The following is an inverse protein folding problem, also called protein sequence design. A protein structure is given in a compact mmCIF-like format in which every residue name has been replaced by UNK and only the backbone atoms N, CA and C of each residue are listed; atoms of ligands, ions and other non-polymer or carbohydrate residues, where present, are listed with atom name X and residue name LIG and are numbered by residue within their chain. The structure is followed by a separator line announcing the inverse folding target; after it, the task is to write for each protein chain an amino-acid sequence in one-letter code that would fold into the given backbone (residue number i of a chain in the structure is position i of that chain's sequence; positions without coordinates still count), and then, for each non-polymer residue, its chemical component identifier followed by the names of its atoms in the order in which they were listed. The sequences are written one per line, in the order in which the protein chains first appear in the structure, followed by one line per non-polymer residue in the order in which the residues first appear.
data_IF_695462331255
#
_entry.id   IF_695462331255
#
_cell.length_a   1.000
_cell.length_b   1.000
_cell.length_c   1.000
_cell.angle_alpha   90.00
_cell.angle_beta   90.00
_cell.angle_gamma   90.00
#
_symmetry.space_group_name_H-M   'P 1'
#
loop_
_entity.id
_entity.type
_entity.pdbx_description
1 polymer ?
#
# COMPACT_ATOMS: atom_id res chain seq x y z
N UNK A 1 2.81 -24.59 20.81
CA UNK A 1 3.58 -24.48 20.01
C UNK A 1 2.78 -24.27 18.95
N UNK A 2 3.00 -22.78 18.47
CA UNK A 2 2.97 -22.21 17.27
C UNK A 2 2.52 -22.64 16.07
N UNK A 3 1.31 -23.48 15.31
CA UNK A 3 1.02 -24.07 14.44
C UNK A 3 1.14 -23.28 12.74
N UNK A 4 2.13 -22.84 12.48
CA UNK A 4 1.99 -21.89 11.64
C UNK A 4 1.86 -22.69 10.02
N UNK A 5 0.24 -21.84 10.19
CA UNK A 5 0.26 -22.50 8.39
C UNK A 5 0.68 -21.06 7.77
N UNK A 6 1.93 -21.35 7.01
CA UNK A 6 2.76 -20.58 5.79
C UNK A 6 1.74 -20.70 4.78
N UNK A 7 1.23 -20.19 4.43
CA UNK A 7 1.05 -19.82 2.89
C UNK A 7 2.27 -19.15 2.23
N UNK A 8 2.96 -19.83 2.20
CA UNK A 8 4.38 -19.49 1.31
C UNK A 8 3.83 -18.86 -0.40
N UNK A 9 2.75 -18.57 -0.17
CA UNK A 9 2.26 -17.65 -1.34
C UNK A 9 2.34 -16.36 -1.04
N UNK A 10 3.09 -15.64 -2.05
CA UNK A 10 3.04 -14.65 -2.33
C UNK A 10 2.24 -14.16 -3.41
N UNK A 11 1.24 -13.55 -3.03
CA UNK A 11 0.00 -12.89 -3.54
C UNK A 11 0.42 -11.92 -4.27
N UNK A 12 0.30 -11.66 -5.72
CA UNK A 12 0.98 -11.02 -6.64
C UNK A 12 -0.10 -10.15 -7.90
N UNK A 13 -1.29 -10.79 -7.63
CA UNK A 13 -2.44 -10.10 -8.37
C UNK A 13 -3.10 -8.80 -7.40
N UNK A 14 -2.87 -7.76 -8.10
CA UNK A 14 -3.58 -6.03 -8.29
C UNK A 14 -4.93 -5.99 -9.34
N UNK A 15 -5.95 -6.10 -8.37
CA UNK A 15 -7.13 -6.25 -9.23
C UNK A 15 -8.23 -5.82 -8.24
N UNK A 16 -9.20 -4.73 -8.46
CA UNK A 16 -10.76 -5.12 -7.50
C UNK A 16 -11.44 -5.75 -8.03
N UNK A 17 -10.86 -7.38 -8.15
CA UNK A 17 -11.65 -8.52 -8.30
C UNK A 17 -12.68 -8.74 -7.32
N UNK A 18 -13.58 -8.97 -7.97
CA UNK A 18 -14.41 -9.47 -6.83
C UNK A 18 -13.96 -10.88 -5.96
N UNK A 19 -13.58 -11.94 -6.90
CA UNK A 19 -12.71 -13.60 -6.44
C UNK A 19 -11.44 -12.93 -5.65
N UNK A 20 -11.52 -13.78 -4.32
CA UNK A 20 -9.90 -13.46 -3.01
C UNK A 20 -8.80 -13.95 -4.24
N UNK A 21 -7.90 -13.80 -4.06
CA UNK A 21 -6.72 -14.13 -4.48
C UNK A 21 -5.91 -14.91 -4.04
N UNK A 22 -5.90 -15.14 -2.30
CA UNK A 22 -6.14 -15.87 -1.71
C UNK A 22 -7.32 -16.55 -0.31
N UNK A 23 -7.62 -16.89 -0.01
CA UNK A 23 -7.95 -17.76 1.50
C UNK A 23 -7.04 -17.97 2.15
N UNK A 24 -6.85 -17.54 4.02
CA UNK A 24 -6.07 -18.37 4.50
C UNK A 24 -7.32 -18.16 5.90
N UNK A 25 -6.25 -18.92 6.79
CA UNK A 25 -7.05 -19.00 7.99
C UNK A 25 -7.03 -17.82 9.29
N UNK A 26 -7.38 -17.75 10.42
CA UNK A 26 -7.49 -16.70 11.21
C UNK A 26 -5.97 -17.11 11.92
N UNK A 27 -4.88 -15.92 12.25
CA UNK A 27 -3.44 -15.86 12.87
C UNK A 27 -2.89 -16.16 12.19
N UNK A 28 -2.80 -16.51 10.53
CA UNK A 28 -2.10 -16.63 9.42
C UNK A 28 -1.02 -15.65 8.86
N UNK A 29 0.24 -15.74 9.02
CA UNK A 29 1.05 -14.82 8.42
C UNK A 29 0.88 -14.85 6.86
N UNK A 30 1.12 -13.71 6.10
CA UNK A 30 1.45 -13.94 4.44
C UNK A 30 2.21 -13.15 3.92
N UNK A 31 3.06 -13.05 3.45
CA UNK A 31 4.26 -12.05 2.50
C UNK A 31 3.36 -11.88 1.12
N UNK A 32 3.58 -10.45 1.04
CA UNK A 32 2.32 -9.62 0.06
C UNK A 32 3.47 -8.68 -0.70
N UNK A 33 3.74 -8.85 -2.39
CA UNK A 33 4.07 -8.30 -2.96
C UNK A 33 3.46 -7.16 -3.41
N UNK A 34 3.63 -5.92 -3.05
CA UNK A 34 3.04 -4.76 -3.32
C UNK A 34 4.27 -3.65 -4.54
N UNK A 35 2.95 -3.59 -5.95
CA UNK A 35 3.62 -2.32 -6.33
C UNK A 35 3.39 -1.09 -5.72
N UNK A 36 4.68 0.05 -6.16
CA UNK A 36 4.81 1.19 -5.81
C UNK A 36 3.28 2.00 -6.53
N UNK A 37 3.29 3.24 -5.91
CA UNK A 37 2.16 3.87 -5.88
C UNK A 37 1.58 4.23 -7.61
N UNK A 38 2.86 4.39 -8.78
CA UNK A 38 2.75 4.66 -9.78
C UNK A 38 2.49 3.53 -10.72
N UNK A 39 2.40 2.59 -9.60
CA UNK A 39 2.63 0.90 -10.78
C UNK A 39 3.56 0.63 -11.64
N UNK A 40 4.55 1.05 -11.28
CA UNK A 40 5.71 1.31 -12.06
C UNK A 40 6.02 1.81 -13.10
N UNK A 41 4.90 2.42 -13.21
CA UNK A 41 5.03 3.57 -14.94
C UNK A 41 6.22 4.44 -14.88
N UNK A 42 7.04 4.62 -13.72
CA UNK A 42 8.09 6.05 -13.96
C UNK A 42 9.13 5.01 -13.58
N UNK A 43 9.84 4.72 -15.06
CA UNK A 43 10.90 4.06 -15.46
C UNK A 43 12.53 4.86 -15.72
N UNK A 44 13.35 3.95 -15.73
CA UNK A 44 14.86 4.96 -16.21
C UNK A 44 14.64 6.17 -17.14
N UNK A 45 13.99 6.26 -17.97
CA UNK A 45 13.95 6.79 -19.49
C UNK A 45 13.23 8.32 -19.36
N UNK A 46 12.78 8.99 -18.02
CA UNK A 46 12.04 10.11 -17.69
C UNK A 46 10.26 9.99 -18.09
N UNK A 47 9.47 9.29 -17.62
CA UNK A 47 7.88 9.07 -18.26
C UNK A 47 8.00 11.08 -17.07
N UNK A 48 7.16 11.75 -18.16
CA UNK A 48 6.59 13.15 -17.97
C UNK A 48 5.37 12.89 -17.17
N UNK A 49 5.03 13.71 -16.49
CA UNK A 49 3.72 13.61 -15.49
C UNK A 49 2.57 13.54 -16.60
N UNK A 50 2.51 14.10 -17.74
CA UNK A 50 1.55 13.88 -18.99
C UNK A 50 1.34 12.77 -19.24
N UNK A 51 2.27 12.00 -19.13
CA UNK A 51 2.14 10.54 -19.69
C UNK A 51 1.74 9.13 -18.56
N UNK A 52 1.53 9.69 -17.48
CA UNK A 52 0.99 8.91 -16.12
C UNK A 52 -0.36 8.30 -16.81
N UNK A 53 -0.72 6.91 -16.58
CA UNK A 53 -2.01 6.51 -16.59
C UNK A 53 -2.67 6.52 -15.11
N UNK A 54 -3.32 7.51 -15.16
CA UNK A 54 -4.30 7.64 -13.40
C UNK A 54 -4.75 6.96 -12.93
N UNK A 55 -5.21 6.01 -14.24
CA UNK A 55 -5.51 5.26 -14.24
C UNK A 55 -5.91 3.68 -13.61
N UNK A 56 -4.56 3.77 -13.51
CA UNK A 56 -3.72 3.14 -12.98
C UNK A 56 -2.51 2.87 -11.79
N UNK A 57 -3.21 4.14 -10.90
CA UNK A 57 -2.73 4.82 -10.06
C UNK A 57 -2.81 3.99 -8.78
N UNK A 58 -2.07 4.10 -7.87
CA UNK A 58 -2.09 3.24 -6.51
C UNK A 58 -2.55 2.03 -6.41
N UNK A 59 -2.34 0.77 -7.59
CA UNK A 59 -3.01 -0.26 -6.79
C UNK A 59 -2.67 -0.89 -5.99
N UNK A 60 -3.86 -1.87 -5.27
CA UNK A 60 -3.85 -2.54 -3.82
C UNK A 60 -3.40 -4.26 -4.76
N UNK A 61 -3.10 -5.37 -3.69
CA UNK A 61 -2.81 -6.33 -3.70
C UNK A 61 -3.58 -6.58 -3.05
N UNK A 62 -4.85 -7.65 -3.29
CA UNK A 62 -5.92 -8.63 -2.60
C UNK A 62 -6.85 -8.82 -3.62
N UNK A 63 -8.35 -9.31 -3.53
CA UNK A 63 -8.32 -9.31 -1.47
C UNK A 63 -7.83 -10.67 -0.85
N UNK A 64 -7.43 -10.79 -0.14
CA UNK A 64 -7.39 -11.54 0.96
C UNK A 64 -8.79 -11.92 1.62
N UNK A 65 -8.85 -13.32 1.45
CA UNK A 65 -10.36 -13.68 2.18
C UNK A 65 -9.73 -14.45 3.43
N UNK A 66 -10.28 -13.95 4.64
CA UNK A 66 -9.84 -14.77 6.20
C UNK A 66 -10.82 -15.70 6.29
N UNK A 67 -10.88 -16.82 6.18
CA UNK A 67 -11.59 -17.77 7.02
C UNK A 67 -12.02 -18.01 8.32
N UNK A 68 -13.43 -17.74 8.04
CA UNK A 68 -14.06 -17.17 9.71
C UNK A 68 -14.28 -15.99 9.55
N UNK A 69 -13.76 -15.03 9.01
CA UNK A 69 -14.20 -13.74 9.41
C UNK A 69 -15.65 -13.18 8.67
N UNK A 70 -16.96 -12.36 9.71
CA UNK A 70 -17.82 -12.55 9.51
C UNK A 70 -18.22 -10.60 9.63
N UNK A 71 -19.19 -10.41 9.12
CA UNK A 71 -19.61 -8.88 9.24
C UNK A 71 -20.35 -8.53 10.97
N UNK A 72 -19.43 -7.42 11.52
CA UNK A 72 -19.52 -7.38 12.87
C UNK A 72 -18.33 -7.45 13.02
N UNK A 73 -17.38 -8.00 12.66
CA UNK A 73 -15.91 -8.18 13.35
C UNK A 73 -15.02 -7.26 12.96
N UNK A 74 -14.27 -7.49 14.14
CA UNK A 74 -12.48 -6.65 13.57
C UNK A 74 -11.80 -7.56 12.87
N UNK A 75 -10.95 -6.88 12.10
CA UNK A 75 -9.53 -8.16 11.73
C UNK A 75 -8.49 -6.87 12.62
N UNK A 76 -7.88 -8.08 13.09
CA UNK A 76 -6.30 -7.03 13.72
C UNK A 76 -5.22 -7.59 12.37
N UNK A 77 -4.38 -6.44 11.86
CA UNK A 77 -3.71 -6.99 11.20
C UNK A 77 -2.42 -6.77 11.65
N UNK A 78 -1.25 -7.42 12.15
CA UNK A 78 -0.28 -6.90 12.71
C UNK A 78 0.90 -7.11 10.90
N UNK A 79 2.09 -5.84 11.49
CA UNK A 79 3.00 -5.60 10.14
C UNK A 79 4.48 -6.62 11.18
N UNK A 80 4.57 -8.00 10.55
CA UNK A 80 6.14 -8.14 11.10
C UNK A 80 6.74 -7.58 10.34
N UNK A 81 6.96 -7.65 9.02
CA UNK A 81 8.14 -6.95 8.26
C UNK A 81 7.94 -5.78 6.78
N UNK A 82 8.53 -5.33 6.99
CA UNK A 82 8.12 -4.53 5.68
C UNK A 82 9.71 -4.51 5.20
N UNK A 83 9.70 -5.23 3.71
CA UNK A 83 11.19 -5.34 2.58
C UNK A 83 11.08 -4.49 1.36
N UNK A 84 12.04 -3.27 1.57
CA UNK A 84 11.88 -2.99 0.42
C UNK A 84 12.95 -3.63 -1.18
N UNK A 85 12.06 -3.65 -2.08
CA UNK A 85 12.78 -4.85 -3.33
C UNK A 85 13.42 -3.17 -4.31
N UNK A 86 13.17 -1.83 -4.14
CA UNK A 86 13.32 -1.21 -5.05
C UNK A 86 14.95 -0.42 -3.99
N UNK A 87 15.81 0.42 -5.39
CA UNK A 87 16.52 0.88 -4.63
C UNK A 87 16.63 2.15 -5.07
N UNK A 88 15.02 2.74 -5.19
CA UNK A 88 14.98 4.11 -5.32
C UNK A 88 13.62 4.67 -4.48
N UNK A 89 13.36 5.50 -4.65
CA UNK A 89 11.92 5.73 -3.99
C UNK A 89 11.58 7.21 -4.70
N UNK A 90 10.32 7.81 -5.44
CA UNK A 90 9.41 8.80 -6.53
C UNK A 90 9.33 9.50 -5.37
N UNK A 91 9.44 10.55 -5.61
CA UNK A 91 8.77 11.83 -5.33
C UNK A 91 8.72 12.90 -6.55
N UNK A 92 6.62 12.79 -6.67
CA UNK A 92 5.86 13.69 -7.19
C UNK A 92 5.24 14.28 -6.62
N UNK A 93 5.76 15.60 -7.30
CA UNK A 93 5.14 17.07 -6.61
C UNK A 93 4.76 18.56 -7.84
N UNK A 94 4.01 19.15 -7.89
CA UNK A 94 3.25 20.01 -9.10
C UNK A 94 2.25 20.94 -8.49
N UNK A 95 1.60 21.92 -9.46
CA UNK A 95 0.17 22.18 -9.28
C UNK A 95 -0.56 21.46 -8.95
N UNK A 96 -1.15 22.30 -8.02
CA UNK A 96 -2.42 21.18 -7.50
C UNK A 96 -2.10 19.61 -6.53
N UNK A 97 -0.78 19.51 -6.45
CA UNK A 97 -0.54 18.59 -5.77
C UNK A 97 -0.23 18.97 -4.13
N UNK A 98 -0.92 18.06 -3.07
CA UNK A 98 -0.48 18.77 -1.72
C UNK A 98 -0.26 20.21 -1.64
N UNK A 99 -0.15 20.51 0.15
CA UNK A 99 -0.67 21.88 0.50
C UNK A 99 0.16 22.90 -0.12
N UNK A 100 1.83 22.65 -0.52
CA UNK A 100 2.17 23.45 -1.60
C UNK A 100 2.15 23.27 -3.05
N UNK A 101 0.90 23.07 -3.57
CA UNK A 101 0.43 22.81 -5.13
C UNK A 101 0.53 24.33 -5.60
N UNK A 102 0.17 25.23 -5.07
CA UNK A 102 -0.18 26.50 -5.58
C UNK A 102 1.23 27.49 -6.17
N UNK A 103 2.61 26.94 -4.68
CA UNK A 103 3.95 27.79 -5.36
C UNK A 103 4.51 26.98 -6.14
N UNK A 104 4.03 26.02 -6.69
CA UNK A 104 4.62 24.47 -7.74
C UNK A 104 4.34 25.55 -9.68
N UNK A 105 5.14 25.67 -9.89
CA UNK A 105 4.67 26.42 -11.48
C UNK A 105 4.62 25.24 -12.41
N UNK A 106 5.61 24.25 -12.16
CA UNK A 106 5.82 22.91 -13.08
C UNK A 106 5.17 21.58 -11.64
N UNK A 107 4.63 20.48 -12.77
CA UNK A 107 5.33 18.97 -12.39
C UNK A 107 6.73 18.81 -12.36
N UNK A 108 7.05 18.34 -11.12
CA UNK A 108 8.49 17.62 -10.62
C UNK A 108 8.31 16.05 -9.83
N UNK A 109 9.05 15.32 -10.94
CA UNK A 109 9.25 13.91 -10.51
C UNK A 109 10.59 13.94 -10.09
N UNK A 110 10.98 13.82 -9.46
CA UNK A 110 12.24 12.99 -8.56
C UNK A 110 12.68 11.85 -8.28
N UNK A 111 13.79 11.30 -8.19
CA UNK A 111 14.18 9.52 -7.97
C UNK A 111 15.33 10.11 -7.02
N UNK A 112 15.14 9.54 -5.94
CA UNK A 112 16.37 9.21 -5.06
C UNK A 112 16.29 7.62 -4.92
N UNK A 113 18.13 7.74 -4.71
CA UNK A 113 18.55 6.65 -4.36
C UNK A 113 18.46 6.40 -2.76
N UNK A 114 18.04 5.22 -2.09
CA UNK A 114 18.10 4.45 -1.04
C UNK A 114 19.62 3.83 -0.86
N UNK A 115 20.24 4.10 0.38
CA UNK A 115 22.18 3.47 0.22
C UNK A 115 21.60 3.47 2.14
N UNK A 116 22.20 2.42 2.48
CA UNK A 116 22.55 2.25 3.65
C UNK A 116 21.02 2.37 4.68
N UNK A 117 19.69 2.58 4.58
CA UNK A 117 18.87 2.45 5.14
C UNK A 117 18.24 4.34 4.88
N UNK A 118 18.80 4.36 4.04
CA UNK A 118 18.86 6.29 4.19
C UNK A 118 18.33 6.66 2.35
N UNK A 119 17.63 7.47 2.43
CA UNK A 119 17.01 8.87 1.06
C UNK A 119 18.23 9.24 1.04
N UNK A 120 19.15 9.34 -0.25
CA UNK A 120 20.20 10.23 -0.62
C UNK A 120 18.73 11.21 -1.43
N UNK A 121 18.79 12.93 -0.62
CA UNK A 121 18.32 13.30 -1.18
C UNK A 121 19.19 14.60 -2.28
N UNK A 122 20.30 14.97 -1.45
CA UNK A 122 21.18 15.76 -1.84
C UNK A 122 23.21 14.82 -1.69
N UNK A 123 23.74 15.46 -1.74
CA UNK A 123 25.68 15.10 -1.59
C UNK A 123 25.33 15.28 0.06
N UNK A 124 24.53 16.47 0.37
CA UNK A 124 24.73 16.96 1.75
C UNK A 124 23.68 16.30 2.69
N UNK A 125 22.33 15.82 2.44
CA UNK A 125 21.27 15.99 2.89
C UNK A 125 20.87 14.60 2.43
N UNK A 126 20.80 13.65 3.77
CA UNK A 126 20.74 12.28 3.80
C UNK A 126 19.39 12.12 4.65
N UNK A 127 18.12 11.44 4.26
CA UNK A 127 17.18 11.33 5.18
C UNK A 127 17.17 10.11 5.88
N UNK A 128 16.58 9.66 6.79
CA UNK A 128 16.34 8.41 7.71
C UNK A 128 15.28 7.71 6.55
N UNK A 129 15.48 6.84 6.33
CA UNK A 129 14.57 5.91 5.88
C UNK A 129 13.51 4.89 7.10
N UNK A 130 12.36 5.41 6.66
CA UNK A 130 11.11 4.84 7.43
C UNK A 130 10.42 4.36 6.75
N UNK A 131 10.32 2.72 6.89
CA UNK A 131 9.17 2.05 6.11
C UNK A 131 7.84 1.90 6.80
N UNK A 132 6.85 2.38 5.80
CA UNK A 132 5.21 2.49 6.12
C UNK A 132 4.53 1.27 4.94
N UNK A 133 3.37 1.27 5.55
CA UNK A 133 2.54 1.20 4.25
C UNK A 133 1.25 1.70 4.44
N UNK A 134 1.08 2.58 3.24
CA UNK A 134 -0.23 3.34 2.84
C UNK A 134 -1.39 3.37 2.73
N UNK A 135 -1.47 1.88 2.72
CA UNK A 135 -2.90 1.57 2.19
C UNK A 135 -3.19 0.15 2.83
N UNK A 136 -4.10 0.38 3.58
CA UNK A 136 -5.29 -1.14 4.15
C UNK A 136 -6.59 -0.60 4.32
N UNK A 137 -7.40 -1.42 3.65
CA UNK A 137 -8.93 -1.76 3.46
C UNK A 137 -9.59 -3.02 3.50
N UNK A 138 -10.32 -2.96 3.80
CA UNK A 138 -11.47 -4.39 3.46
C UNK A 138 -12.71 -3.73 2.82
N UNK A 139 -12.88 -4.72 2.42
CA UNK A 139 -13.89 -4.55 1.45
C UNK A 139 -15.61 -4.39 2.41
N UNK A 140 -16.66 -3.00 2.07
CA UNK A 140 -17.81 -3.08 2.05
C UNK A 140 -18.96 -3.47 1.41
N UNK A 141 -20.25 -3.54 1.72
CA UNK A 141 -21.34 -3.93 0.90
C UNK A 141 -21.72 -2.74 0.41
N UNK A 142 -21.47 -1.46 0.92
CA UNK A 142 -21.93 0.03 0.92
C UNK A 142 -21.34 0.85 0.47
N UNK A 143 -20.43 0.69 -0.22
CA UNK A 143 -19.45 1.58 -0.85
C UNK A 143 -18.73 1.34 -2.11
N UNK A 144 -19.06 1.70 -3.14
CA UNK A 144 -17.98 1.71 -4.49
C UNK A 144 -16.77 2.95 -4.28
N UNK A 145 -16.32 3.73 -3.31
CA UNK A 145 -15.52 4.23 -2.92
C UNK A 145 -14.40 3.77 -3.33
N UNK A 146 -13.65 4.51 -4.15
CA UNK A 146 -12.39 4.74 -4.96
C UNK A 146 -11.34 3.91 -3.61
N UNK A 147 -10.50 2.71 -3.83
CA UNK A 147 -9.55 2.22 -2.85
C UNK A 147 -8.37 3.40 -2.19
N UNK A 148 -8.12 4.02 -2.97
CA UNK A 148 -7.09 5.08 -2.28
C UNK A 148 -8.13 6.52 -1.83
N UNK A 149 -9.25 6.43 -1.29
CA UNK A 149 -9.57 7.15 -0.13
C UNK A 149 -9.98 6.17 0.86
N UNK A 150 -9.75 7.15 1.54
CA UNK A 150 -9.30 6.60 3.53
C UNK A 150 -11.29 6.89 3.45
N UNK A 151 -11.56 5.85 4.26
CA UNK A 151 -12.90 5.77 5.27
C UNK A 151 -12.79 4.93 6.19
N UNK A 152 -13.57 4.73 7.06
CA UNK A 152 -13.82 4.13 7.94
C UNK A 152 -13.54 1.81 7.83
N UNK A 153 -13.23 1.88 6.26
CA UNK A 153 -12.62 0.78 6.29
C UNK A 153 -11.49 -0.09 5.85
N UNK A 154 -10.58 1.58 6.36
CA UNK A 154 -9.36 1.79 5.87
C UNK A 154 -9.17 2.47 4.80
N UNK A 155 -8.45 2.42 3.56
CA UNK A 155 -7.94 2.73 2.26
C UNK A 155 -6.65 3.71 2.33
N UNK A 156 -6.24 4.85 1.67
CA UNK A 156 -5.15 5.20 1.85
C UNK A 156 -4.88 6.11 2.85
N UNK A 157 -4.25 5.38 4.06
CA UNK A 157 -4.34 6.00 5.32
C UNK A 157 -2.82 7.30 5.48
N UNK A 158 -2.09 6.59 5.07
CA UNK A 158 -0.84 7.49 4.83
C UNK A 158 -0.09 7.37 6.11
N UNK A 159 -0.21 6.77 7.17
CA UNK A 159 0.15 7.10 8.59
C UNK A 159 1.54 6.37 8.47
N UNK A 160 2.58 7.21 9.26
CA UNK A 160 3.73 7.40 9.85
C UNK A 160 3.91 5.85 11.12
N UNK A 161 3.01 5.60 11.50
CA UNK A 161 2.83 4.61 12.50
C UNK A 161 2.27 3.23 12.11
N UNK A 162 1.74 3.14 10.66
CA UNK A 162 1.33 2.45 10.07
C UNK A 162 3.16 1.53 9.76
N UNK A 163 3.36 0.76 10.44
CA UNK A 163 5.09 0.28 10.63
C UNK A 163 5.47 -1.07 11.15
N UNK A 164 6.61 -1.49 10.93
CA UNK A 164 7.16 -2.82 11.20
C UNK A 164 6.79 -2.65 12.66
N UNK A 165 5.62 -4.25 13.53
CA UNK A 165 5.61 -4.05 14.90
C UNK A 165 3.94 -3.86 15.26
N UNK A 166 3.56 -2.62 14.53
CA UNK A 166 2.07 -2.27 14.40
C UNK A 166 1.12 -2.85 13.99
N UNK A 167 -0.09 -2.94 15.10
CA UNK A 167 -1.70 -3.67 14.66
C UNK A 167 -2.68 -2.46 14.86
N UNK A 168 -2.92 -3.11 13.06
CA UNK A 168 -4.64 -1.94 12.78
C UNK A 168 -5.47 -2.70 12.53
N UNK A 169 -6.58 -2.30 13.59
CA UNK A 169 -7.77 -2.70 13.11
C UNK A 169 -8.32 -2.59 12.16
N UNK A 170 -9.35 -2.87 11.86
CA UNK A 170 -10.61 -2.11 10.56
C UNK A 170 -12.04 -3.32 10.26
N UNK A 171 -12.47 -3.00 10.54
CA UNK A 171 -13.84 -2.96 10.74
C UNK A 171 -14.45 -4.29 9.73
N UNK A 172 -14.86 -5.16 9.65
CA UNK A 172 -15.40 -6.34 8.64
C UNK A 172 -16.87 -6.55 7.88
N UNK A 173 -17.02 -5.90 6.97
CA UNK A 173 -18.75 -5.67 6.87
C UNK A 173 -18.90 -6.93 5.44
N UNK A 174 -18.28 -7.53 5.05
CA UNK A 174 -18.19 -8.69 3.96
C UNK A 174 -17.54 -10.01 4.54
N UNK A 175 -17.81 -11.09 4.11
CA UNK A 175 -17.18 -12.25 4.88
C UNK A 175 -15.78 -12.13 4.13
N UNK A 176 -15.26 -12.76 4.85
CA UNK A 176 -13.96 -12.82 4.55
C UNK A 176 -13.08 -12.15 5.36
N UNK A 177 -13.62 -10.96 4.91
CA UNK A 177 -12.96 -8.99 4.89
C UNK A 177 -12.45 -8.69 3.84
N UNK A 178 -12.20 -9.57 2.99
CA UNK A 178 -11.63 -9.29 1.45
C UNK A 178 -10.59 -8.22 1.85
N UNK A 179 -9.24 -8.51 2.64
CA UNK A 179 -8.38 -7.02 2.71
C UNK A 179 -7.34 -6.87 1.65
N UNK A 180 -7.36 -5.91 1.40
CA UNK A 180 -6.44 -5.27 0.07
C UNK A 180 -5.49 -3.75 1.13
N UNK A 181 -4.00 -4.56 0.38
CA UNK A 181 -2.98 -3.95 0.86
C UNK A 181 -2.30 -3.29 -0.52
N UNK A 182 -1.67 -2.27 0.21
CA UNK A 182 -0.79 -1.24 -1.18
C UNK A 182 0.42 -0.37 -0.34
#
# INVERSE_FOLDING_TARGET
MKKFVTSDRSIHKMDESTEPVITVKDGSVVTIKIKDHFNGQINEEQLHYGEIDWKQFSPTTGPIYVDGARPGDLLAITIEKIKLTSKDVLLLNGPNIGITGELLPNNCIRRYKIERNKIIYSEEIHIRLRKTIGLLKTESNKQTTPFHMSTKYGGALDSSDITEGATIFLPVEKYGAMLHIG
#
